data_IF_665450905760
#
_entry.id   IF_665450905760
#
_cell.length_a   1.000
_cell.length_b   1.000
_cell.length_c   1.000
_cell.angle_alpha   90.00
_cell.angle_beta   90.00
_cell.angle_gamma   90.00
#
_symmetry.space_group_name_H-M   'P 1'
#
loop_
_entity.id
_entity.type
_entity.pdbx_description
1 polymer ?
#
# COMPACT_ATOMS: atom_id res chain seq x y z
N UNK A 1 -9.57 -29.47 6.30
CA UNK A 1 -10.16 -28.59 5.49
C UNK A 1 -10.63 -26.67 6.24
N UNK A 2 -9.94 -26.44 7.25
CA UNK A 2 -9.59 -25.66 7.65
C UNK A 2 -9.00 -24.38 6.83
N UNK A 3 -7.90 -25.11 6.28
CA UNK A 3 -6.74 -23.77 5.53
C UNK A 3 -7.61 -23.00 4.16
N UNK A 4 -8.29 -23.65 3.97
CA UNK A 4 -9.47 -23.02 2.41
C UNK A 4 -10.15 -22.05 2.97
N UNK A 5 -11.03 -22.37 4.11
CA UNK A 5 -12.06 -21.48 4.86
C UNK A 5 -11.71 -19.59 4.87
N UNK A 6 -9.95 -20.17 5.49
CA UNK A 6 -9.88 -19.03 5.80
C UNK A 6 -8.57 -17.94 4.59
N UNK A 7 -8.55 -18.87 3.59
CA UNK A 7 -8.77 -18.37 1.98
C UNK A 7 -9.81 -16.61 1.79
N UNK A 8 -10.58 -17.48 2.11
CA UNK A 8 -11.75 -16.49 1.68
C UNK A 8 -11.97 -14.94 2.61
N UNK A 9 -11.28 -14.75 3.90
CA UNK A 9 -10.79 -13.72 4.07
C UNK A 9 -9.35 -13.06 3.03
N UNK A 10 -9.75 -12.17 2.03
CA UNK A 10 -9.43 -11.78 1.02
C UNK A 10 -7.70 -11.06 1.34
N UNK A 11 -6.99 -11.26 0.48
CA UNK A 11 -5.93 -11.22 0.56
C UNK A 11 -5.59 -9.56 0.12
N UNK A 12 -5.60 -8.41 1.47
CA UNK A 12 -5.81 -7.46 1.30
C UNK A 12 -4.51 -6.45 2.25
N UNK A 13 -4.67 -5.46 2.07
CA UNK A 13 -4.02 -4.32 2.34
C UNK A 13 -4.62 -3.52 2.75
N UNK A 14 -4.08 -2.20 3.87
CA UNK A 14 -4.24 -0.88 3.89
C UNK A 14 -3.15 0.16 3.02
N UNK A 15 -3.49 0.93 2.21
CA UNK A 15 -2.53 1.45 1.36
C UNK A 15 -2.62 3.31 2.37
N UNK A 16 -1.67 4.24 2.14
CA UNK A 16 -2.00 5.46 2.38
C UNK A 16 -0.51 6.01 1.40
N UNK A 17 -0.79 7.13 0.84
CA UNK A 17 0.27 8.13 0.29
C UNK A 17 0.40 8.97 1.27
N UNK A 18 2.00 8.86 1.31
CA UNK A 18 2.42 9.92 2.43
C UNK A 18 2.21 11.47 1.62
N UNK A 19 1.58 11.95 1.16
CA UNK A 19 1.61 13.37 0.34
C UNK A 19 1.26 14.55 1.06
N UNK A 20 1.43 16.00 0.78
CA UNK A 20 0.12 17.00 1.48
C UNK A 20 -1.48 16.80 0.43
N UNK A 21 -0.78 16.52 -0.85
CA UNK A 21 -1.67 15.92 -2.03
C UNK A 21 -3.05 15.15 -2.03
N UNK A 22 -3.74 15.16 -2.30
CA UNK A 22 -4.82 14.27 -2.49
C UNK A 22 -4.64 13.93 -3.95
N UNK A 23 -4.37 12.29 -4.39
CA UNK A 23 -4.48 11.87 -5.18
C UNK A 23 -5.26 10.48 -5.83
N UNK A 24 -5.86 10.56 -6.87
CA UNK A 24 -6.61 9.16 -6.71
C UNK A 24 -5.96 7.90 -6.57
N UNK A 25 -6.40 7.06 -6.26
CA UNK A 25 -5.34 5.83 -5.51
C UNK A 25 -5.21 4.71 -7.08
N UNK A 26 -6.16 4.90 -7.86
CA UNK A 26 -6.65 3.88 -8.67
C UNK A 26 -5.07 4.88 -9.69
N UNK A 27 -4.75 5.78 -10.02
CA UNK A 27 -3.50 6.61 -10.72
C UNK A 27 -2.12 5.57 -10.22
N UNK A 28 -2.30 5.94 -8.85
CA UNK A 28 -0.93 5.34 -8.37
C UNK A 28 -0.64 3.99 -8.50
N UNK A 29 -1.85 3.22 -8.25
CA UNK A 29 -1.87 1.54 -8.94
C UNK A 29 -1.56 1.26 -9.84
N UNK A 30 -2.02 2.12 -10.93
CA UNK A 30 -1.69 2.10 -12.32
C UNK A 30 -0.58 2.70 -12.74
N UNK A 31 0.52 3.64 -12.25
CA UNK A 31 1.62 3.70 -12.42
C UNK A 31 2.63 3.00 -12.11
N UNK A 32 2.56 2.03 -10.61
CA UNK A 32 3.65 1.26 -10.11
C UNK A 32 3.20 0.38 -10.86
N UNK A 33 1.90 -0.34 -11.22
CA UNK A 33 1.94 -1.24 -12.40
C UNK A 33 2.90 -1.12 -13.90
N UNK A 34 2.35 0.11 -14.35
CA UNK A 34 3.06 0.07 -15.73
C UNK A 34 4.70 0.33 -15.60
N UNK A 35 5.16 1.08 -14.49
CA UNK A 35 6.87 1.05 -14.51
C UNK A 35 7.55 0.14 -14.34
N UNK A 36 6.33 -1.48 -14.38
CA UNK A 36 7.46 -2.51 -13.91
C UNK A 36 7.88 -2.73 -13.09
N UNK A 37 7.50 -2.05 -11.48
CA UNK A 37 7.82 -2.29 -10.14
C UNK A 37 6.89 -2.76 -9.25
N UNK A 38 5.83 -3.15 -10.30
CA UNK A 38 4.93 -4.12 -9.50
C UNK A 38 4.80 -4.69 -10.73
N UNK A 39 5.64 -6.12 -10.28
CA UNK A 39 5.21 -7.47 -11.08
C UNK A 39 4.33 -8.41 -10.90
N UNK A 40 2.84 -7.99 -10.83
CA UNK A 40 1.90 -8.95 -9.93
C UNK A 40 1.58 -9.81 -11.27
N UNK A 41 1.46 -11.06 -10.39
CA UNK A 41 1.05 -11.90 -10.95
C UNK A 41 -0.50 -12.11 -11.04
N UNK A 42 -1.56 -11.70 -10.58
CA UNK A 42 -2.87 -11.56 -10.74
C UNK A 42 -3.01 -10.11 -10.41
N UNK A 43 -4.86 -10.14 -10.26
CA UNK A 43 -5.22 -9.00 -10.41
C UNK A 43 -4.90 -8.26 -8.96
N UNK A 44 -5.32 -7.02 -9.17
CA UNK A 44 -5.45 -5.50 -7.81
C UNK A 44 -6.16 -4.93 -8.56
N UNK A 45 -7.65 -4.78 -7.41
CA UNK A 45 -8.39 -3.88 -7.60
C UNK A 45 -8.39 -3.24 -5.84
N UNK A 46 -8.55 -1.74 -6.65
CA UNK A 46 -8.60 -0.18 -5.76
C UNK A 46 -9.63 -0.09 -5.01
N UNK A 47 -9.97 -0.15 -3.73
CA UNK A 47 -11.01 0.19 -3.25
C UNK A 47 -11.01 1.95 -2.49
N UNK A 48 -11.51 2.83 -2.81
CA UNK A 48 -11.69 4.16 -2.10
C UNK A 48 -11.75 3.96 -0.43
N UNK A 49 -11.32 4.90 0.35
CA UNK A 49 -11.97 5.05 1.38
C UNK A 49 -12.16 6.19 1.80
N UNK A 50 -13.52 6.51 2.76
CA UNK A 50 -14.13 7.64 2.48
C UNK A 50 -12.96 8.68 3.71
N UNK A 51 -12.08 9.10 3.74
CA UNK A 51 -11.33 9.62 4.44
C UNK A 51 -10.58 10.37 3.87
N UNK A 52 -10.07 11.50 3.83
CA UNK A 52 -9.51 12.58 3.30
C UNK A 52 -7.96 12.55 3.44
N UNK A 53 -6.93 11.16 4.01
CA UNK A 53 -5.73 11.35 4.56
C UNK A 53 -4.94 10.61 3.99
N UNK A 54 -5.52 10.21 2.35
CA UNK A 54 -5.11 9.66 1.47
C UNK A 54 -4.68 7.93 1.29
N UNK A 55 -5.49 7.46 2.16
CA UNK A 55 -5.73 6.09 2.26
C UNK A 55 -6.35 5.27 1.35
N UNK A 56 -6.40 3.98 0.85
CA UNK A 56 -7.09 3.33 -0.19
C UNK A 56 -6.92 1.89 0.38
N UNK A 57 -7.26 0.85 0.18
CA UNK A 57 -7.40 -1.14 0.15
C UNK A 57 -7.24 -1.23 -1.10
N UNK A 58 -6.15 -2.02 -0.80
CA UNK A 58 -5.95 -2.91 -2.15
C UNK A 58 -6.59 -4.56 -2.08
N UNK A 59 -7.13 -4.96 -2.91
CA UNK A 59 -7.92 -6.61 -3.46
C UNK A 59 -7.26 -7.07 -4.11
N UNK A 60 -5.98 -8.53 -3.45
CA UNK A 60 -5.34 -9.21 -4.38
C UNK A 60 -5.57 -10.28 -5.04
N UNK A 61 -6.06 -10.49 -5.88
CA UNK A 61 -6.45 -12.22 -6.33
C UNK A 61 -4.88 -13.05 -5.86
N UNK A 62 -4.15 -12.64 -5.35
CA UNK A 62 -3.16 -14.11 -5.85
C UNK A 62 -2.20 -13.23 -4.18
N UNK A 63 -2.10 -14.03 -3.28
CA UNK A 63 -1.20 -13.80 -1.85
C UNK A 63 0.36 -13.60 -1.93
N UNK A 64 1.08 -14.31 -2.90
CA UNK A 64 2.19 -13.90 -3.61
C UNK A 64 2.03 -12.48 -3.32
N UNK A 65 1.50 -11.73 -4.15
CA UNK A 65 1.59 -10.64 -4.58
C UNK A 65 1.44 -9.26 -3.55
N UNK A 66 0.80 -9.96 -2.49
CA UNK A 66 0.45 -9.10 -1.40
C UNK A 66 1.62 -9.25 -0.15
N UNK A 67 2.28 -9.93 -0.05
CA UNK A 67 3.50 -10.91 0.43
C UNK A 67 4.54 -9.59 0.17
N UNK A 68 5.25 -9.94 -1.22
CA UNK A 68 5.90 -8.42 -2.66
C UNK A 68 5.11 -7.65 -1.91
N UNK A 69 4.14 -6.87 -1.75
CA UNK A 69 4.06 -5.43 -1.80
C UNK A 69 3.95 -5.42 -0.50
N UNK A 70 3.94 -5.74 0.66
CA UNK A 70 4.23 -5.62 1.80
C UNK A 70 5.78 -5.58 2.62
N UNK A 71 6.52 -6.62 1.61
CA UNK A 71 7.84 -7.05 1.81
C UNK A 71 8.63 -6.01 0.78
N UNK A 72 8.56 -5.25 -0.04
CA UNK A 72 9.23 -4.29 -0.47
C UNK A 72 8.70 -2.65 -0.18
N UNK A 73 8.25 -2.46 0.68
CA UNK A 73 7.84 -1.12 0.97
C UNK A 73 9.13 0.28 1.58
N UNK A 74 8.88 0.76 1.42
CA UNK A 74 8.20 1.66 0.85
C UNK A 74 7.88 1.62 -0.51
N UNK A 75 7.23 2.07 -1.29
CA UNK A 75 6.92 2.24 -2.59
C UNK A 75 6.91 3.68 -2.70
N UNK A 76 7.04 4.20 -4.22
CA UNK A 76 6.66 5.55 -4.23
C UNK A 76 5.90 6.49 -5.30
N UNK A 77 4.90 6.95 -5.33
CA UNK A 77 4.22 7.34 -6.61
C UNK A 77 5.08 8.72 -6.76
N UNK A 78 5.92 9.06 -7.91
CA UNK A 78 6.53 10.44 -8.02
C UNK A 78 7.93 10.04 -6.92
N UNK A 79 7.58 11.54 -6.06
CA UNK A 79 8.55 11.72 -4.73
C UNK A 79 7.70 11.62 -3.57
N UNK A 80 6.87 11.18 -3.87
CA UNK A 80 5.86 10.94 -2.30
C UNK A 80 6.12 9.04 -2.08
N UNK A 81 6.27 8.76 -1.15
CA UNK A 81 6.18 7.40 -0.31
C UNK A 81 4.79 6.83 -0.35
N UNK A 82 4.11 6.16 -0.69
CA UNK A 82 3.71 4.66 -0.46
C UNK A 82 3.81 3.54 0.60
N UNK A 83 2.70 3.71 1.39
CA UNK A 83 3.05 2.39 3.03
C UNK A 83 2.25 1.67 3.26
N UNK A 84 2.36 0.26 3.15
CA UNK A 84 0.91 -0.71 3.31
C UNK A 84 0.97 -1.35 4.61
N UNK A 85 -0.02 -1.75 5.07
CA UNK A 85 -0.18 -2.98 5.96
C UNK A 85 -0.86 -3.70 6.11
N UNK A 86 -1.51 -4.70 6.69
CA UNK A 86 -1.96 -6.20 6.22
C UNK A 86 -3.68 -5.10 6.91
N UNK A 87 -4.69 -6.19 6.11
CA UNK A 87 -5.68 -5.54 6.81
C UNK A 87 -6.49 -7.09 6.20
N UNK A 88 -6.98 -7.71 6.98
CA UNK A 88 -7.96 -8.73 6.80
C UNK A 88 -9.66 -8.79 6.49
N UNK A 89 -10.28 -7.40 6.10
CA UNK A 89 -11.47 -7.21 5.84
C UNK A 89 -11.82 -7.01 6.95
N UNK A 90 -11.56 -6.54 8.15
CA UNK A 90 -12.70 -6.75 9.17
C UNK A 90 -12.24 -5.42 9.52
N UNK A 91 -13.35 -4.55 10.40
CA UNK A 91 -13.25 -3.50 10.81
C UNK A 91 -13.41 -1.87 10.05
N UNK A 92 -13.14 -0.80 10.00
CA UNK A 92 -13.01 0.16 9.36
C UNK A 92 -11.57 0.58 8.72
N UNK A 93 -11.19 0.46 7.60
CA UNK A 93 -10.20 0.74 6.68
C UNK A 93 -9.42 2.28 7.29
N UNK A 94 -10.54 3.09 7.62
CA UNK A 94 -9.76 4.31 8.10
C UNK A 94 -9.43 4.57 9.31
N UNK A 95 -9.51 3.49 10.32
CA UNK A 95 -9.27 3.10 11.94
C UNK A 95 -7.69 2.17 11.71
N UNK A 96 -7.47 1.95 10.50
CA UNK A 96 -6.16 0.94 10.61
C UNK A 96 -5.17 1.66 10.94
N UNK A 97 -4.52 1.27 11.78
CA UNK A 97 -2.87 1.48 12.03
C UNK A 97 -1.73 1.19 11.14
N UNK A 98 -1.31 2.37 10.46
CA UNK A 98 -0.08 2.15 9.36
C UNK A 98 1.15 1.91 9.59
N UNK A 99 1.30 1.88 11.26
CA UNK A 99 2.39 1.81 11.81
C UNK A 99 3.39 2.83 11.56
N UNK A 100 4.79 2.30 12.37
CA UNK A 100 5.93 3.21 11.94
C UNK A 100 6.95 2.20 11.17
N UNK A 101 7.00 2.84 10.21
CA UNK A 101 8.10 2.30 9.03
C UNK A 101 9.42 3.13 8.93
N UNK A 102 10.56 1.70 8.98
CA UNK A 102 11.97 2.60 9.05
C UNK A 102 11.77 3.11 7.91
N UNK A 103 12.82 4.14 7.80
CA UNK A 103 13.01 4.91 6.29
C UNK A 103 14.72 4.89 6.60
N UNK A 104 15.19 4.94 5.38
CA UNK A 104 16.72 5.32 4.93
C UNK A 104 16.79 6.76 4.36
N UNK A 105 16.96 7.65 4.95
CA UNK A 105 17.24 9.08 4.52
C UNK A 105 19.19 9.62 4.11
N UNK A 106 19.41 10.11 3.24
CA UNK A 106 20.38 10.62 3.28
C UNK A 106 20.29 11.81 3.03
N UNK A 107 20.60 12.43 3.97
CA UNK A 107 20.43 14.14 4.13
C UNK A 107 21.75 14.95 3.32
N UNK A 108 21.43 15.69 2.09
CA UNK A 108 22.98 15.64 1.79
C UNK A 108 22.78 17.89 2.66
N UNK A 109 23.59 18.62 2.45
CA UNK A 109 23.72 20.31 2.58
C UNK A 109 23.27 20.67 3.86
N UNK A 110 23.37 19.84 5.25
CA UNK A 110 23.55 20.21 6.53
C UNK A 110 24.63 20.97 6.58
N UNK A 111 24.05 21.96 6.57
CA UNK A 111 25.21 22.94 7.00
C UNK A 111 25.15 22.44 9.09
N UNK A 112 26.96 22.25 9.18
CA UNK A 112 27.72 22.17 10.35
C UNK A 112 27.50 23.36 11.08
N UNK A 113 27.12 23.43 12.09
CA UNK A 113 27.87 24.90 13.21
C UNK A 113 29.01 24.84 13.67
#
# INVERSE_FOLDING_TARGET
MEAARKAIGGSRVVGRLLSPFQVNPHVIVDELRACSAWRLHGTVTVQDVAIKDGRFVLNFSAEEDRRFILKAQPWHHKRDGVIFTEFYGKGNPAEVDLGVMPIWVQVRDLDFE
#
